data_IF_695025973467
#
_entry.id   IF_695025973467
#
_cell.length_a   1.000
_cell.length_b   1.000
_cell.length_c   1.000
_cell.angle_alpha   90.00
_cell.angle_beta   90.00
_cell.angle_gamma   90.00
#
_symmetry.space_group_name_H-M   'P 1'
#
loop_
_entity.id
_entity.type
_entity.pdbx_description
1 polymer ?
#
# COMPACT_ATOMS: atom_id res chain seq x y z
N UNK A 1 -0.42 33.15 -11.91
CA UNK A 1 -0.70 32.18 -11.71
C UNK A 1 0.46 31.63 -12.95
N UNK A 2 0.98 31.13 -12.90
CA UNK A 2 1.42 30.63 -13.36
C UNK A 2 1.53 29.36 -13.69
N UNK A 3 0.46 28.39 -13.46
CA UNK A 3 0.67 26.92 -13.21
C UNK A 3 0.86 26.49 -14.89
N UNK A 4 1.90 25.41 -15.20
CA UNK A 4 1.97 24.96 -16.83
C UNK A 4 0.96 24.33 -17.13
N UNK A 5 0.68 24.57 -17.82
CA UNK A 5 -0.80 24.00 -18.71
C UNK A 5 -0.10 22.65 -18.77
N UNK A 6 0.66 21.80 -18.50
CA UNK A 6 0.96 20.26 -18.35
C UNK A 6 1.07 20.33 -17.37
N UNK A 7 1.04 21.21 -16.52
CA UNK A 7 1.43 20.67 -14.81
C UNK A 7 0.12 20.09 -14.62
N UNK A 8 -1.24 21.41 -14.75
CA UNK A 8 -2.47 21.29 -14.57
C UNK A 8 -3.14 20.07 -15.21
N UNK A 9 -2.79 19.88 -16.55
CA UNK A 9 -3.23 18.47 -16.95
C UNK A 9 -3.09 17.12 -16.79
N UNK A 10 -2.05 17.49 -16.31
CA UNK A 10 -1.59 15.87 -15.44
C UNK A 10 -2.24 16.11 -13.65
N UNK A 11 -2.30 16.89 -13.28
CA UNK A 11 -3.14 16.62 -11.89
C UNK A 11 -4.84 16.07 -12.51
N UNK A 12 -5.15 16.74 -13.54
CA UNK A 12 -6.71 16.54 -13.84
C UNK A 12 -6.37 14.47 -13.83
N UNK A 13 -5.33 14.31 -14.46
CA UNK A 13 -5.38 13.11 -14.76
C UNK A 13 -5.65 12.40 -13.82
N UNK A 14 -4.79 12.75 -12.56
CA UNK A 14 -4.42 11.76 -11.31
C UNK A 14 -5.34 11.85 -10.26
N UNK A 15 -6.18 11.43 -9.39
CA UNK A 15 -6.55 11.47 -8.03
C UNK A 15 -5.72 10.73 -7.12
N UNK A 16 -5.40 11.76 -5.89
CA UNK A 16 -5.31 11.66 -4.94
C UNK A 16 -5.85 11.09 -3.44
N UNK A 17 -6.29 9.75 -3.35
CA UNK A 17 -6.86 9.50 -2.18
C UNK A 17 -6.08 8.89 -1.15
N UNK A 18 -6.94 9.15 0.21
CA UNK A 18 -6.33 8.60 1.61
C UNK A 18 -7.00 7.37 1.49
N UNK A 19 -6.24 6.48 1.58
CA UNK A 19 -6.43 4.96 1.75
C UNK A 19 -5.90 4.57 3.18
N UNK A 20 -6.47 3.43 4.08
CA UNK A 20 -5.78 2.64 4.33
C UNK A 20 -5.79 1.37 3.85
N UNK A 21 -3.99 1.16 4.31
CA UNK A 21 -3.61 -0.42 3.82
C UNK A 21 -2.66 -1.04 5.42
N UNK A 22 -2.89 -1.81 5.20
CA UNK A 22 -2.18 -2.97 6.15
C UNK A 22 -0.46 -3.30 6.03
N UNK A 23 0.25 -2.63 6.63
CA UNK A 23 1.90 -2.84 6.40
C UNK A 23 1.79 -4.42 7.53
N UNK A 24 2.59 -4.90 6.57
CA UNK A 24 2.70 -6.86 7.07
C UNK A 24 4.31 -6.93 7.72
N UNK A 25 5.14 -6.08 6.81
CA UNK A 25 6.91 -6.44 6.53
C UNK A 25 7.46 -5.15 6.71
N UNK A 26 8.95 -4.96 7.41
CA UNK A 26 9.74 -4.13 6.32
C UNK A 26 11.20 -4.47 6.45
N UNK A 27 11.68 -4.38 5.26
CA UNK A 27 13.00 -4.20 5.20
C UNK A 27 14.25 -3.88 4.90
N UNK A 28 15.23 -3.23 5.00
CA UNK A 28 16.47 -2.19 4.28
C UNK A 28 16.78 -3.02 3.18
N UNK A 29 16.64 -4.53 2.81
CA UNK A 29 17.50 -5.09 1.67
C UNK A 29 16.13 -5.60 0.63
N UNK A 30 16.31 -5.53 -0.39
CA UNK A 30 15.21 -5.82 -1.24
C UNK A 30 15.46 -7.32 -1.90
N UNK A 31 16.50 -7.75 -1.60
CA UNK A 31 15.92 -9.23 -1.77
C UNK A 31 15.15 -9.91 -0.79
N UNK A 32 15.68 -9.52 0.47
CA UNK A 32 14.32 -10.04 1.67
C UNK A 32 13.32 -9.61 1.95
N UNK A 33 13.06 -8.47 1.35
CA UNK A 33 11.64 -7.95 0.83
C UNK A 33 10.57 -8.68 -0.59
N UNK A 34 11.42 -9.23 -1.13
CA UNK A 34 10.86 -9.11 -2.82
C UNK A 34 10.56 -10.69 -2.08
N UNK A 35 11.31 -11.49 -1.41
CA UNK A 35 11.31 -12.79 -1.44
C UNK A 35 10.15 -12.83 -0.42
N UNK A 36 9.68 -11.87 0.95
CA UNK A 36 8.70 -12.03 1.83
C UNK A 36 7.47 -11.54 1.27
N UNK A 37 7.75 -10.83 0.09
CA UNK A 37 6.34 -10.01 -0.37
C UNK A 37 5.71 -11.44 -1.23
N UNK A 38 6.31 -12.17 -1.86
CA UNK A 38 5.91 -13.41 -2.60
C UNK A 38 5.35 -14.47 -1.10
N UNK A 39 6.35 -14.64 -0.01
CA UNK A 39 5.46 -15.96 0.62
C UNK A 39 4.30 -15.18 1.21
N UNK A 40 4.04 -13.83 1.59
CA UNK A 40 3.07 -13.62 1.91
C UNK A 40 1.58 -13.32 0.89
N UNK A 41 2.40 -13.07 -0.45
CA UNK A 41 1.22 -13.38 -1.53
C UNK A 41 0.26 -14.79 -1.65
N UNK A 42 1.31 -15.80 -1.51
CA UNK A 42 0.92 -16.96 -1.28
C UNK A 42 0.21 -17.39 -0.24
N UNK A 43 0.41 -16.65 0.83
CA UNK A 43 -0.07 -17.20 2.10
C UNK A 43 -1.48 -16.51 2.30
N UNK A 44 -1.74 -15.17 1.90
CA UNK A 44 -2.48 -14.56 2.08
C UNK A 44 -3.85 -14.30 1.03
N UNK A 45 -3.01 -15.05 -0.45
CA UNK A 45 -4.27 -14.68 -1.53
C UNK A 45 -4.35 -13.57 -1.77
N UNK A 46 -3.52 -12.68 -1.34
CA UNK A 46 -3.61 -11.41 -2.04
C UNK A 46 -2.84 -10.51 -2.32
N UNK A 47 -2.71 -9.40 -3.37
CA UNK A 47 -1.70 -8.86 -3.50
C UNK A 47 -0.94 -8.14 -2.72
N UNK A 48 0.59 -7.97 -2.79
CA UNK A 48 1.19 -6.99 -1.68
C UNK A 48 1.91 -5.95 -2.26
N UNK A 49 1.90 -5.35 -1.95
CA UNK A 49 2.25 -3.91 -2.17
C UNK A 49 4.20 -3.51 -1.72
N UNK A 50 4.97 -3.34 -2.66
CA UNK A 50 6.08 -3.08 -2.18
C UNK A 50 6.85 -1.27 -1.91
N UNK A 51 6.15 -0.68 -1.03
CA UNK A 51 6.44 0.89 -1.00
C UNK A 51 8.36 0.87 -0.50
N UNK A 52 8.93 1.48 -1.56
CA UNK A 52 10.00 1.81 -0.59
C UNK A 52 10.21 3.55 -0.09
N UNK A 53 10.57 3.63 1.46
CA UNK A 53 10.53 4.63 1.90
C UNK A 53 11.90 4.88 2.52
N UNK A 54 12.86 5.01 2.05
CA UNK A 54 14.28 5.55 2.20
C UNK A 54 14.39 4.80 3.86
N UNK A 55 15.19 4.18 4.03
CA UNK A 55 15.70 3.27 3.40
C UNK A 55 15.45 2.04 3.35
N UNK A 56 13.89 1.92 3.98
CA UNK A 56 13.31 0.70 4.08
C UNK A 56 12.19 0.28 2.69
N UNK A 57 12.25 -1.07 2.74
CA UNK A 57 10.79 -1.69 2.15
C UNK A 57 9.88 -1.87 2.82
N UNK A 58 8.78 -1.51 2.72
CA UNK A 58 7.73 -1.90 3.29
C UNK A 58 6.75 -2.60 2.58
N UNK A 59 6.46 -3.33 3.10
CA UNK A 59 5.47 -4.18 2.21
C UNK A 59 3.76 -3.95 2.60
N UNK A 60 3.10 -3.89 1.93
CA UNK A 60 1.26 -3.41 2.31
C UNK A 60 0.51 -3.86 1.81
N UNK A 61 -0.31 -4.40 2.34
CA UNK A 61 -1.52 -4.64 1.92
C UNK A 61 -3.09 -4.05 1.86
N UNK A 62 -3.74 -4.49 0.56
CA UNK A 62 -5.10 -3.79 0.63
C UNK A 62 -5.42 -2.28 0.37
N UNK A 63 -6.50 -1.94 -0.02
CA UNK A 63 -6.27 -0.22 -0.65
C UNK A 63 -7.86 -0.06 0.17
N UNK A 64 -8.32 0.31 1.37
CA UNK A 64 -9.20 0.07 2.08
C UNK A 64 -9.83 1.63 2.40
N UNK A 65 -11.33 2.00 2.35
CA UNK A 65 -11.54 3.13 1.79
C UNK A 65 -11.77 3.74 3.88
N UNK A 66 -11.96 2.73 4.45
CA UNK A 66 -12.13 3.24 5.92
C UNK A 66 -11.38 2.59 6.75
N UNK A 67 -11.15 2.96 7.77
CA UNK A 67 -10.45 1.95 8.59
C UNK A 67 -11.13 1.19 9.62
N UNK A 68 -12.48 1.04 9.50
CA UNK A 68 -13.06 -0.23 10.52
C UNK A 68 -13.01 -1.69 8.68
N UNK A 69 -13.10 -1.24 7.57
CA UNK A 69 -12.49 -2.61 6.68
C UNK A 69 -11.50 -2.70 7.11
N UNK A 70 -10.73 -2.15 7.21
CA UNK A 70 -8.87 -2.42 7.59
C UNK A 70 -8.88 -3.39 8.77
N UNK A 71 -9.29 -2.50 9.59
CA UNK A 71 -9.15 -3.22 11.32
C UNK A 71 -10.34 -4.95 10.83
N UNK A 72 -11.07 -4.62 10.61
CA UNK A 72 -11.71 -6.42 9.96
C UNK A 72 -10.58 -6.99 9.09
N UNK A 73 -9.77 -6.77 8.27
CA UNK A 73 -9.30 -7.36 7.33
C UNK A 73 -7.82 -7.46 8.50
N UNK A 74 -7.36 -6.67 9.21
CA UNK A 74 -6.06 -7.10 9.70
C UNK A 74 -6.20 -8.03 10.82
N UNK A 75 -7.56 -8.56 11.57
CA UNK A 75 -7.49 -9.63 12.31
C UNK A 75 -7.17 -11.03 11.37
N UNK A 76 -7.95 -10.88 9.96
CA UNK A 76 -7.39 -12.31 9.51
C UNK A 76 -6.00 -12.16 9.09
N UNK A 77 -5.12 -11.08 8.45
CA UNK A 77 -4.34 -11.23 8.20
C UNK A 77 -2.94 -11.27 9.19
N UNK A 78 -3.28 -11.30 10.80
CA UNK A 78 -2.55 -11.52 11.87
C UNK A 78 -2.51 -12.60 12.19
N UNK A 79 -3.89 -13.51 11.80
CA UNK A 79 -4.03 -15.04 12.09
C UNK A 79 -3.03 -15.80 11.42
N UNK A 80 -2.80 -15.06 10.13
CA UNK A 80 -2.57 -16.14 8.80
C UNK A 80 -0.94 -15.85 9.08
N UNK A 81 -0.65 -15.35 9.73
CA UNK A 81 0.73 -15.43 10.07
C UNK A 81 1.96 -13.70 10.30
N UNK A 82 0.96 -13.10 9.91
CA UNK A 82 1.40 -11.29 9.61
C UNK A 82 1.17 -11.05 11.42
N UNK A 83 2.02 -11.16 12.63
CA UNK A 83 1.41 -11.17 13.37
C UNK A 83 1.36 -9.87 14.48
N UNK A 84 2.66 -8.64 13.37
CA UNK A 84 2.78 -7.82 13.57
C UNK A 84 1.94 -6.64 12.98
N UNK A 85 1.35 -7.20 11.63
CA UNK A 85 0.79 -5.90 10.97
C UNK A 85 0.04 -5.13 11.64
N UNK A 86 0.19 -3.60 11.44
CA UNK A 86 -0.66 -2.98 11.99
C UNK A 86 -0.96 -1.67 10.69
N UNK A 87 -2.25 -1.11 10.87
CA UNK A 87 -2.78 -0.25 10.00
C UNK A 87 -2.34 1.09 9.51
N UNK A 88 -2.02 1.49 8.29
CA UNK A 88 -1.12 3.08 8.29
C UNK A 88 -2.40 3.32 7.27
N UNK A 89 -2.06 4.96 7.20
CA UNK A 89 -3.06 5.64 6.60
C UNK A 89 -1.78 6.07 5.64
N UNK A 90 -2.44 6.26 3.85
CA UNK A 90 -1.72 6.56 3.04
C UNK A 90 -2.51 7.14 1.97
N UNK A 91 -1.35 7.45 0.79
CA UNK A 91 -2.34 8.13 -0.20
C UNK A 91 -1.99 7.43 -1.29
N UNK A 92 -3.10 6.93 -2.00
CA UNK A 92 -3.21 6.37 -3.34
C UNK A 92 -3.62 6.76 -4.56
N UNK A 93 -2.83 6.78 -5.68
CA UNK A 93 -2.85 7.71 -6.67
C UNK A 93 -3.77 6.38 -8.05
N UNK A 94 -4.96 6.97 -8.55
CA UNK A 94 -5.47 6.00 -9.68
C UNK A 94 -5.69 7.29 -10.47
N UNK A 95 -5.60 6.55 -12.13
CA UNK A 95 -5.53 7.66 -12.91
C UNK A 95 -7.34 7.94 -13.53
N UNK A 96 -7.72 9.10 -13.45
CA UNK A 96 -8.77 9.35 -14.06
C UNK A 96 -9.26 8.31 -15.47
N UNK A 97 -10.60 8.01 -15.42
CA UNK A 97 -10.93 7.49 -16.63
C UNK A 97 -11.48 8.35 -17.40
N UNK A 98 -11.29 7.95 -18.45
CA UNK A 98 -11.81 8.92 -19.81
C UNK A 98 -12.58 8.04 -20.48
#
# INVERSE_FOLDING_TARGET
HNMHPLDSKNEADQITKEVFRIQIFESSVASIARAEAKRFQNILGDTVYTDFETPLYKLRIGSFKNRKSAEEAIETIQRLGAKDAWIIRTKAKSRKKL
#
